data_IF_106771341176
#
_entry.id   IF_106771341176
#
_cell.length_a   1.000
_cell.length_b   1.000
_cell.length_c   1.000
_cell.angle_alpha   90.00
_cell.angle_beta   90.00
_cell.angle_gamma   90.00
#
_symmetry.space_group_name_H-M   'P 1'
#
loop_
_entity.id
_entity.type
_entity.pdbx_description
1 polymer ?
#
# COMPACT_ATOMS: atom_id res chain seq x y z
N UNK A 1 23.99 19.73 -2.33
CA UNK A 1 23.13 18.78 -2.69
C UNK A 1 22.26 18.57 -2.17
N UNK A 2 20.61 18.43 -2.75
CA UNK A 2 19.49 17.96 -1.87
C UNK A 2 19.79 16.75 -1.62
N UNK A 3 19.50 15.33 -0.74
CA UNK A 3 18.54 14.67 -0.66
C UNK A 3 17.03 14.93 -1.01
N UNK A 4 16.91 13.34 -1.79
CA UNK A 4 15.54 13.65 -2.06
C UNK A 4 14.93 12.12 -1.46
N UNK A 5 13.54 12.95 -0.94
CA UNK A 5 12.97 12.48 0.56
C UNK A 5 11.36 12.23 -0.08
N UNK A 6 10.98 11.00 -0.67
CA UNK A 6 9.48 11.25 -1.45
C UNK A 6 8.77 10.95 0.14
N UNK A 7 7.57 12.01 -0.31
CA UNK A 7 6.42 11.72 1.23
C UNK A 7 5.10 11.33 0.48
N UNK A 8 4.43 10.68 0.93
CA UNK A 8 2.96 9.69 0.40
C UNK A 8 1.86 10.83 1.75
N UNK A 9 1.61 11.64 0.71
CA UNK A 9 0.19 11.58 1.88
C UNK A 9 -1.18 10.51 1.59
N UNK A 10 -1.69 10.64 2.35
CA UNK A 10 -2.60 9.51 2.76
C UNK A 10 -3.84 9.97 3.44
N UNK A 11 -5.26 10.12 2.83
CA UNK A 11 -6.06 10.56 3.09
C UNK A 11 -6.76 9.48 4.90
N UNK A 12 -6.60 8.13 4.80
CA UNK A 12 -7.06 7.73 6.10
C UNK A 12 -5.97 7.65 7.34
N UNK A 13 -6.89 6.85 8.04
CA UNK A 13 -6.01 6.61 9.31
C UNK A 13 -5.49 5.03 9.50
N UNK A 14 -4.37 4.90 9.99
CA UNK A 14 -3.61 3.43 10.48
C UNK A 14 -4.38 3.33 11.89
N UNK A 15 -4.76 4.04 12.52
CA UNK A 15 -5.17 3.44 13.69
C UNK A 15 -4.01 3.01 14.91
N UNK A 16 -4.58 1.55 15.26
CA UNK A 16 -3.31 0.99 16.46
C UNK A 16 -2.32 0.41 15.62
N UNK A 17 -2.89 0.17 14.47
CA UNK A 17 -1.63 -0.36 13.93
C UNK A 17 0.02 -0.56 13.58
N UNK A 18 0.32 -1.35 13.95
CA UNK A 18 2.28 -0.94 14.39
C UNK A 18 2.86 -0.74 12.83
N UNK A 19 2.26 -1.33 11.73
CA UNK A 19 2.83 -1.02 10.25
C UNK A 19 2.12 -0.72 9.25
N UNK A 20 2.31 0.40 8.32
CA UNK A 20 1.63 0.81 7.12
C UNK A 20 1.03 -0.40 6.48
N UNK A 21 0.07 0.31 5.74
CA UNK A 21 -0.95 -0.73 4.88
C UNK A 21 -0.02 -1.21 3.65
N UNK A 22 0.03 -2.24 3.32
CA UNK A 22 1.19 -2.86 2.33
C UNK A 22 0.85 -2.37 1.31
N UNK A 23 -0.38 -2.04 0.42
CA UNK A 23 -0.06 -1.35 -0.47
C UNK A 23 0.38 0.11 -0.58
N UNK A 24 -0.14 0.76 0.64
CA UNK A 24 0.94 1.95 0.54
C UNK A 24 2.25 1.86 0.56
N UNK A 25 2.69 0.92 1.35
CA UNK A 25 4.51 0.27 1.46
C UNK A 25 4.99 0.15 0.22
N UNK A 26 4.47 -1.11 -0.36
CA UNK A 26 4.60 -0.59 -2.02
C UNK A 26 4.43 0.54 -2.76
N UNK A 27 3.75 1.33 -3.09
CA UNK A 27 3.85 2.39 -3.21
C UNK A 27 4.71 3.34 -3.08
N UNK A 28 5.15 3.45 -1.40
CA UNK A 28 6.43 4.52 -1.44
C UNK A 28 7.45 3.35 -2.19
N UNK A 29 7.83 2.38 -1.98
CA UNK A 29 8.93 1.76 -2.32
C UNK A 29 9.38 1.73 -3.65
N UNK A 30 7.70 1.75 -4.48
CA UNK A 30 7.93 1.89 -5.91
C UNK A 30 8.84 2.98 -5.87
N UNK A 31 8.24 4.59 -5.30
CA UNK A 31 8.79 5.44 -5.72
C UNK A 31 10.23 5.61 -5.59
N UNK A 32 11.04 4.77 -4.30
CA UNK A 32 12.44 4.73 -4.21
C UNK A 32 12.95 4.42 -5.81
N UNK A 33 12.42 3.53 -6.36
CA UNK A 33 12.82 2.79 -7.75
C UNK A 33 12.88 4.22 -8.79
N UNK A 34 11.72 4.65 -8.76
CA UNK A 34 11.61 5.60 -9.95
C UNK A 34 12.39 7.19 -9.55
N UNK A 35 12.28 7.37 -8.24
CA UNK A 35 13.08 8.66 -8.02
C UNK A 35 14.84 8.18 -8.51
N UNK A 36 14.94 7.27 -8.29
CA UNK A 36 16.78 6.22 -8.31
C UNK A 36 17.29 6.77 -9.88
N UNK A 37 16.10 5.93 -10.45
CA UNK A 37 15.64 6.03 -11.85
C UNK A 37 15.73 7.40 -12.78
N UNK A 38 14.63 8.38 -12.31
CA UNK A 38 14.88 9.67 -13.22
C UNK A 38 16.14 10.72 -12.56
N UNK A 39 16.39 10.62 -11.53
CA UNK A 39 16.84 11.44 -10.82
C UNK A 39 18.61 11.30 -11.12
N UNK A 40 18.73 9.51 -10.90
CA UNK A 40 20.05 9.23 -10.23
C UNK A 40 20.30 9.23 -9.13
N UNK A 41 19.59 9.48 -7.88
CA UNK A 41 19.76 9.45 -6.80
C UNK A 41 18.74 8.64 -6.20
N UNK A 42 19.71 7.74 -4.81
CA UNK A 42 18.96 6.70 -4.63
C UNK A 42 18.19 7.54 -2.94
N UNK A 43 17.15 7.68 -2.59
CA UNK A 43 16.72 7.90 -1.65
C UNK A 43 16.78 7.03 -0.53
N UNK A 44 17.25 7.90 0.97
CA UNK A 44 17.79 7.00 1.82
C UNK A 44 16.42 6.44 2.30
N UNK A 45 15.79 7.43 2.50
CA UNK A 45 14.31 7.03 3.07
C UNK A 45 13.05 7.77 2.96
N UNK A 46 11.49 7.51 2.73
CA UNK A 46 10.98 8.17 3.19
C UNK A 46 9.91 7.79 3.66
N UNK A 47 8.21 8.79 3.65
CA UNK A 47 7.72 9.14 4.93
C UNK A 47 6.25 8.50 4.25
N UNK A 48 5.71 7.84 4.95
CA UNK A 48 4.21 7.83 4.87
C UNK A 48 2.68 8.06 5.83
N UNK A 49 2.50 9.11 5.05
CA UNK A 49 1.52 10.05 6.53
C UNK A 49 0.27 10.12 6.26
N UNK A 50 -0.06 9.35 7.11
CA UNK A 50 -1.44 9.16 7.63
C UNK A 50 -2.22 10.38 8.32
N UNK A 51 -3.71 10.52 8.72
CA UNK A 51 -3.90 11.28 9.33
C UNK A 51 -3.38 11.36 10.66
N UNK A 52 -3.75 10.35 11.75
CA UNK A 52 -3.01 10.06 12.86
C UNK A 52 -1.85 9.45 13.18
N UNK A 53 -1.35 9.24 11.94
CA UNK A 53 0.41 8.63 12.60
C UNK A 53 1.26 8.58 10.92
N UNK A 54 2.91 8.99 11.41
CA UNK A 54 3.78 9.36 10.46
C UNK A 54 5.14 7.84 10.21
N UNK A 55 4.52 7.15 9.50
CA UNK A 55 5.62 6.00 9.04
C UNK A 55 7.07 6.70 8.16
N UNK A 56 8.24 6.42 8.85
CA UNK A 56 9.54 6.48 8.22
C UNK A 56 10.32 4.97 7.45
N UNK A 57 10.25 4.58 6.35
CA UNK A 57 10.78 3.97 5.78
C UNK A 57 11.87 4.06 4.95
N UNK A 58 12.84 3.54 5.91
CA UNK A 58 14.34 3.03 4.91
C UNK A 58 14.25 2.55 3.20
N UNK A 59 14.86 2.72 2.89
CA UNK A 59 15.11 2.31 1.19
C UNK A 59 16.40 1.28 1.54
N UNK A 60 16.03 -0.27 2.34
CA UNK A 60 16.68 -1.55 2.52
C UNK A 60 16.77 -2.33 1.33
N UNK A 61 17.96 -2.88 1.31
CA UNK A 61 17.93 -4.10 0.25
C UNK A 61 16.17 -4.75 0.04
N UNK A 62 15.84 -5.26 1.81
CA UNK A 62 14.48 -6.01 2.12
C UNK A 62 13.59 -5.37 1.14
N UNK A 63 13.18 -3.98 1.16
CA UNK A 63 12.04 -3.25 0.83
C UNK A 63 12.20 -2.93 -0.93
N UNK A 64 13.28 -2.92 -1.20
CA UNK A 64 13.66 -3.24 -2.95
C UNK A 64 12.96 -4.70 -3.19
N UNK A 65 13.59 -5.79 -2.69
CA UNK A 65 13.25 -7.02 -2.81
C UNK A 65 11.56 -6.70 -3.11
N UNK A 66 11.14 -6.64 -2.15
CA UNK A 66 9.84 -6.88 -1.89
C UNK A 66 8.52 -6.26 -2.43
N UNK A 67 9.02 -5.10 -3.48
CA UNK A 67 8.01 -4.19 -4.04
C UNK A 67 8.56 -4.86 -5.83
N UNK A 68 9.88 -5.42 -5.79
CA UNK A 68 10.59 -6.02 -7.55
C UNK A 68 9.49 -7.53 -7.32
N UNK A 69 9.68 -8.27 -6.51
CA UNK A 69 8.11 -9.46 -6.57
C UNK A 69 6.87 -9.20 -5.97
N UNK A 70 6.87 -7.64 -5.88
CA UNK A 70 5.32 -7.22 -6.56
C UNK A 70 5.30 -6.90 -7.55
N UNK A 71 6.02 -6.40 -8.33
CA UNK A 71 5.81 -6.31 -9.86
C UNK A 71 6.24 -7.43 -10.59
N UNK A 72 7.24 -8.55 -10.29
CA UNK A 72 6.84 -9.89 -10.80
C UNK A 72 5.43 -10.60 -10.89
N UNK A 73 4.55 -10.78 -9.99
CA UNK A 73 3.86 -11.43 -9.51
C UNK A 73 2.69 -10.51 -10.31
N UNK A 74 2.79 -9.09 -10.32
CA UNK A 74 1.80 -8.04 -11.91
C UNK A 74 1.83 -8.77 -12.93
N UNK A 75 3.15 -9.05 -13.36
CA UNK A 75 3.53 -9.19 -14.81
C UNK A 75 3.33 -10.88 -14.94
N UNK A 76 3.47 -11.25 -14.18
CA UNK A 76 3.16 -13.03 -14.15
C UNK A 76 1.36 -13.17 -14.58
N UNK A 77 0.69 -12.42 -13.35
CA UNK A 77 -0.82 -12.26 -13.36
C UNK A 77 -0.95 -11.81 -14.88
N UNK A 78 -0.45 -10.46 -15.50
CA UNK A 78 -1.01 -10.28 -16.92
C UNK A 78 -0.84 -11.05 -18.00
N UNK A 79 0.08 -11.86 -17.81
CA UNK A 79 0.84 -12.76 -18.90
C UNK A 79 -0.37 -14.04 -18.25
N UNK A 80 -0.72 -14.85 -17.70
CA UNK A 80 -1.39 -15.76 -17.07
C UNK A 80 -3.06 -15.24 -16.93
N UNK A 81 -3.38 -14.43 -17.16
CA UNK A 81 -4.75 -13.91 -17.24
C UNK A 81 -5.26 -14.35 -15.47
N UNK A 82 -4.67 -14.78 -14.71
CA UNK A 82 -5.14 -15.09 -13.44
C UNK A 82 -4.87 -14.21 -12.28
N UNK A 83 -5.68 -14.02 -11.74
CA UNK A 83 -5.54 -13.41 -10.04
C UNK A 83 -6.36 -14.13 -9.32
N UNK A 84 -5.65 -14.03 -8.11
CA UNK A 84 -5.97 -14.57 -6.97
C UNK A 84 -6.38 -13.28 -6.11
N UNK A 85 -7.46 -12.57 -6.05
CA UNK A 85 -8.30 -11.77 -4.99
C UNK A 85 -7.86 -12.38 -3.58
N UNK A 86 -7.98 -11.12 -2.65
CA UNK A 86 -7.91 -11.01 -1.59
C UNK A 86 -8.77 -10.31 -0.84
N UNK A 87 -9.76 -10.78 -0.94
CA UNK A 87 -11.16 -9.71 -0.46
C UNK A 87 -11.25 -9.26 1.42
N UNK A 88 -11.24 -8.66 1.46
CA UNK A 88 -11.65 -7.84 3.31
C UNK A 88 -12.62 -6.79 2.77
N UNK A 89 -13.39 -7.61 4.46
CA UNK A 89 -14.28 -6.15 4.71
C UNK A 89 -13.71 -4.31 4.28
N UNK A 90 -12.67 -4.29 4.75
CA UNK A 90 -12.18 -2.90 4.54
C UNK A 90 -12.39 -3.08 3.10
N UNK A 91 -11.62 -3.52 2.00
CA UNK A 91 -11.69 -3.29 0.92
C UNK A 91 -13.25 -3.64 -0.33
N UNK A 92 -13.98 -4.66 0.35
CA UNK A 92 -14.85 -4.69 -0.35
C UNK A 92 -16.06 -3.84 0.04
N UNK A 93 -16.63 -3.41 1.26
CA UNK A 93 -17.74 -2.36 1.73
C UNK A 93 -17.69 -1.16 0.74
N UNK A 94 -16.38 -0.29 0.17
CA UNK A 94 -16.38 0.67 -0.40
C UNK A 94 -16.72 0.19 -2.05
N UNK A 95 -16.52 -0.83 -2.16
CA UNK A 95 -15.89 -1.56 -3.34
C UNK A 95 -17.18 -1.46 -4.56
N UNK A 96 -17.31 -0.99 -5.62
CA UNK A 96 -18.34 -0.24 -6.39
C UNK A 96 -19.24 -1.73 -7.42
N UNK A 97 -18.08 -2.73 -7.03
CA UNK A 97 -18.74 -4.16 -7.38
C UNK A 97 -19.09 -5.28 -6.10
N UNK A 98 -19.21 -4.80 -5.14
CA UNK A 98 -19.50 -5.29 -3.94
C UNK A 98 -21.07 -5.76 -3.69
N UNK A 99 -21.77 -6.97 -3.84
CA UNK A 99 -22.98 -7.04 -3.85
C UNK A 99 -23.42 -7.34 -5.60
N UNK A 100 -22.73 -6.97 -6.60
CA UNK A 100 -23.15 -7.00 -7.57
C UNK A 100 -22.81 -7.73 -8.69
N UNK A 101 -21.20 -7.76 -9.21
CA UNK A 101 -20.47 -8.31 -9.99
C UNK A 101 -19.64 -9.18 -9.24
N UNK A 102 -19.15 -8.98 -8.33
CA UNK A 102 -17.80 -9.25 -7.62
C UNK A 102 -18.50 -10.98 -6.45
N UNK A 103 -17.97 -11.94 -6.94
CA UNK A 103 -18.42 -13.14 -6.21
C UNK A 103 -17.62 -13.16 -4.98
N UNK A 104 -16.63 -12.73 -5.09
CA UNK A 104 -15.52 -12.55 -3.82
C UNK A 104 -15.72 -11.80 -2.97
N UNK A 105 -16.58 -10.96 -2.67
CA UNK A 105 -17.05 -9.80 -1.66
C UNK A 105 -16.88 -10.76 -0.68
N UNK A 106 -15.98 -9.39 0.60
CA UNK A 106 -16.13 -9.68 1.99
C UNK A 106 -16.75 -9.01 2.72
N UNK A 107 -18.23 -9.34 3.23
CA UNK A 107 -19.41 -7.70 3.56
C UNK A 107 -19.28 -8.73 5.02
N UNK A 108 -19.21 -9.28 5.60
CA UNK A 108 -19.40 -9.73 7.06
C UNK A 108 -18.57 -9.31 7.60
N UNK A 109 -18.64 -8.46 8.95
CA UNK A 109 -17.94 -7.93 10.05
C UNK A 109 -17.33 -9.69 11.28
N UNK A 110 -16.33 -10.07 11.07
CA UNK A 110 -15.94 -10.77 12.06
C UNK A 110 -15.13 -10.11 13.26
N UNK A 111 -16.06 -9.15 14.02
CA UNK A 111 -15.06 -8.78 15.38
C UNK A 111 -14.47 -7.57 14.95
N UNK A 112 -14.28 -7.38 13.37
CA UNK A 112 -12.87 -5.96 13.25
C UNK A 112 -13.73 -4.76 13.35
N UNK A 113 -13.43 -3.99 13.87
CA UNK A 113 -13.58 -2.46 14.22
C UNK A 113 -13.15 -1.76 13.01
N UNK A 114 -13.68 -1.35 12.06
CA UNK A 114 -13.13 -0.79 11.01
C UNK A 114 -13.05 0.90 10.91
N UNK A 115 -13.62 1.18 12.00
CA UNK A 115 -13.21 2.91 12.76
C UNK A 115 -12.28 3.20 13.19
N UNK A 116 -11.05 2.82 12.18
CA UNK A 116 -9.94 3.35 12.82
C UNK A 116 -9.51 4.88 12.62
N UNK A 117 -10.12 5.57 12.36
CA UNK A 117 -10.01 7.00 11.96
C UNK A 117 -11.80 7.43 11.75
N UNK A 118 -12.02 7.97 13.64
CA UNK A 118 -13.12 8.36 13.60
C UNK A 118 -13.02 9.78 13.73
N UNK A 119 -13.56 10.98 13.03
CA UNK A 119 -13.71 12.25 12.86
C UNK A 119 -14.68 12.91 14.17
N UNK A 120 -14.16 13.39 15.51
CA UNK A 120 -15.00 14.11 16.37
C UNK A 120 -15.87 15.04 15.47
#
# INVERSE_FOLDING_TARGET
MGRIVPVELKSGCIGEAEEPHHGDFLQLAAYFLILEDVYGKRPAYGRLVYRDYMFEIKNTARVRREVLKAVQEMRQMLRDGIAEPKPSFAHCRPCVCNGTVCQFSETEIEGVNDDSCREE
#
